data_IF_182350865624
#
_entry.id   IF_182350865624
#
_cell.length_a   1.000
_cell.length_b   1.000
_cell.length_c   1.000
_cell.angle_alpha   90.00
_cell.angle_beta   90.00
_cell.angle_gamma   90.00
#
_symmetry.space_group_name_H-M   'P 1'
#
loop_
_entity.id
_entity.type
_entity.pdbx_description
1 polymer ?
#
# COMPACT_ATOMS: atom_id res chain seq x y z
N UNK A 1 -5.53 30.16 -28.33
CA UNK A 1 -6.63 28.77 -27.21
C UNK A 1 -5.48 28.45 -26.34
N UNK A 2 -6.55 28.14 -25.31
CA UNK A 2 -5.92 28.03 -23.87
C UNK A 2 -6.84 26.58 -23.41
N UNK A 3 -6.20 25.50 -23.39
CA UNK A 3 -6.67 23.84 -22.75
C UNK A 3 -6.68 24.13 -21.25
N UNK A 4 -8.11 24.32 -21.11
CA UNK A 4 -8.56 24.25 -19.58
C UNK A 4 -8.72 22.98 -19.11
N UNK A 5 -7.67 21.77 -19.24
CA UNK A 5 -7.88 21.28 -18.37
C UNK A 5 -8.51 21.07 -17.14
N UNK A 6 -9.50 19.99 -16.83
CA UNK A 6 -10.53 19.97 -15.56
C UNK A 6 -9.22 18.68 -14.90
N UNK A 7 -8.46 19.15 -13.85
CA UNK A 7 -7.65 18.10 -12.99
C UNK A 7 -9.02 16.68 -12.76
N UNK A 8 -8.31 15.69 -13.29
CA UNK A 8 -8.73 14.32 -12.81
C UNK A 8 -9.27 13.66 -11.46
N UNK A 9 -10.04 12.81 -11.19
CA UNK A 9 -9.38 11.88 -9.91
C UNK A 9 -8.55 10.66 -10.09
N UNK A 10 -7.46 10.56 -9.46
CA UNK A 10 -6.69 9.13 -10.03
C UNK A 10 -7.87 8.11 -9.29
N UNK A 11 -7.66 6.73 -10.19
CA UNK A 11 -8.41 5.50 -9.30
C UNK A 11 -7.51 4.98 -8.75
N UNK A 12 -7.37 3.96 -7.88
CA UNK A 12 -6.55 3.17 -6.91
C UNK A 12 -7.32 2.20 -7.08
N UNK A 13 -6.85 0.94 -7.29
CA UNK A 13 -6.69 -1.10 -7.55
C UNK A 13 -6.02 -1.06 -7.23
N UNK A 14 -6.47 -2.59 -7.08
CA UNK A 14 -5.49 -4.12 -6.70
C UNK A 14 -5.73 -4.40 -5.15
N UNK A 15 -4.86 -5.02 -4.36
CA UNK A 15 -4.97 -5.61 -3.17
C UNK A 15 -5.16 -5.02 -2.25
N UNK A 16 -6.07 -4.42 -1.55
CA UNK A 16 -6.24 -3.46 -0.08
C UNK A 16 -6.32 -4.28 1.21
N UNK A 17 -6.81 -5.29 1.12
CA UNK A 17 -7.07 -6.16 2.25
C UNK A 17 -6.31 -7.35 2.37
N UNK A 18 -5.93 -7.89 3.65
CA UNK A 18 -5.21 -8.57 4.00
C UNK A 18 -5.65 -9.62 4.78
N UNK A 19 -5.67 -11.03 5.66
CA UNK A 19 -5.50 -11.89 6.44
C UNK A 19 -4.34 -12.53 6.47
N UNK A 20 -4.25 -12.28 8.51
CA UNK A 20 -3.18 -13.24 8.88
C UNK A 20 -3.84 -14.15 10.08
N UNK A 21 -3.24 -15.56 10.41
CA UNK A 21 -3.86 -16.36 11.60
C UNK A 21 -2.08 -16.02 12.12
N UNK A 22 -2.87 -16.01 13.60
CA UNK A 22 -2.14 -15.94 14.93
C UNK A 22 -0.75 -17.41 14.74
N UNK A 23 0.53 -17.27 14.90
CA UNK A 23 1.18 -18.29 15.26
C UNK A 23 1.47 -18.96 13.69
N UNK A 24 1.17 -18.39 12.89
CA UNK A 24 1.10 -19.20 11.42
C UNK A 24 2.25 -18.22 10.39
N UNK A 25 3.15 -19.31 9.66
CA UNK A 25 4.36 -18.08 8.93
C UNK A 25 4.91 -17.40 9.87
N UNK A 26 5.12 -17.14 10.86
CA UNK A 26 5.70 -16.12 11.23
C UNK A 26 7.07 -15.90 10.36
N UNK A 27 7.50 -14.71 10.35
CA UNK A 27 8.83 -13.89 9.40
C UNK A 27 9.66 -13.02 10.90
N UNK A 28 10.53 -13.80 11.28
CA UNK A 28 11.11 -13.03 12.58
C UNK A 28 10.30 -12.49 13.57
N UNK A 29 9.33 -13.58 14.03
CA UNK A 29 8.22 -12.98 14.87
C UNK A 29 7.14 -12.54 14.81
N UNK A 30 7.03 -11.94 14.00
CA UNK A 30 5.72 -11.21 13.25
C UNK A 30 5.20 -11.66 12.02
N UNK A 31 3.50 -11.50 11.79
CA UNK A 31 3.03 -12.21 10.98
C UNK A 31 3.33 -11.15 9.77
N UNK A 32 3.14 -11.54 8.37
CA UNK A 32 3.30 -10.80 7.65
C UNK A 32 2.60 -11.16 6.54
N UNK A 33 1.82 -9.62 5.78
CA UNK A 33 1.10 -9.87 4.63
C UNK A 33 1.53 -8.65 3.05
N UNK A 34 1.41 -9.13 2.42
CA UNK A 34 2.00 -8.05 1.29
C UNK A 34 0.78 -7.88 0.33
N UNK A 35 0.76 -6.97 -0.84
CA UNK A 35 -0.15 -7.23 -1.84
C UNK A 35 0.50 -5.70 -2.73
N UNK A 36 -0.41 -5.72 -3.86
CA UNK A 36 0.20 -4.62 -4.73
C UNK A 36 -1.26 -3.69 -4.81
N UNK A 37 -0.83 -2.18 -4.93
CA UNK A 37 -1.90 -1.60 -5.16
C UNK A 37 -0.84 -0.83 -6.42
N UNK A 38 -2.50 -0.54 -7.35
CA UNK A 38 -2.03 0.36 -8.64
C UNK A 38 -3.27 1.64 -8.39
N UNK A 39 -2.71 2.62 -8.78
CA UNK A 39 -2.55 4.13 -9.60
C UNK A 39 -2.60 4.34 -10.64
N UNK A 40 -3.88 4.95 -11.42
CA UNK A 40 -4.02 5.38 -12.86
C UNK A 40 -4.93 6.84 -13.00
N UNK A 41 -4.65 7.95 -13.40
CA UNK A 41 -4.73 9.29 -13.38
C UNK A 41 -4.66 9.65 -14.85
N UNK A 42 -5.98 10.21 -15.39
CA UNK A 42 -5.89 10.84 -17.10
C UNK A 42 -4.82 12.02 -17.03
N UNK A 43 -4.23 12.44 -15.92
CA UNK A 43 -3.31 13.52 -16.04
C UNK A 43 -1.85 12.60 -16.00
N UNK A 44 -1.71 13.56 -17.31
CA UNK A 44 0.09 13.01 -17.51
C UNK A 44 0.98 13.23 -16.43
N UNK A 45 1.46 12.36 -15.46
CA UNK A 45 2.46 12.24 -14.60
C UNK A 45 1.72 12.40 -13.24
N UNK A 46 0.10 12.49 -13.01
CA UNK A 46 -0.50 12.10 -11.83
C UNK A 46 -0.65 10.66 -11.26
N UNK A 47 0.03 10.02 -11.65
CA UNK A 47 -0.56 8.35 -11.58
C UNK A 47 0.64 8.21 -10.53
N UNK A 48 1.09 8.66 -8.89
CA UNK A 48 1.81 8.22 -8.00
C UNK A 48 1.30 7.80 -6.73
N UNK A 49 2.20 7.36 -6.24
CA UNK A 49 1.66 7.22 -4.80
C UNK A 49 2.68 8.01 -3.94
N UNK A 50 2.83 8.19 -2.60
CA UNK A 50 3.88 8.74 -2.14
C UNK A 50 3.90 7.73 -1.09
N UNK A 51 4.98 7.16 -0.98
CA UNK A 51 5.80 6.12 -0.18
C UNK A 51 5.48 6.62 1.45
N UNK A 52 4.95 5.65 2.14
CA UNK A 52 4.65 5.74 3.68
C UNK A 52 5.44 4.46 4.37
N UNK A 53 6.47 5.20 4.72
CA UNK A 53 7.47 3.67 5.39
C UNK A 53 6.97 4.01 7.11
N UNK A 54 6.55 2.61 7.33
CA UNK A 54 6.38 1.91 8.70
C UNK A 54 5.67 3.06 9.45
N UNK A 55 4.16 2.86 8.91
CA UNK A 55 2.85 3.65 9.27
C UNK A 55 2.76 2.88 10.74
N UNK A 56 3.08 3.12 11.56
CA UNK A 56 1.83 2.42 13.06
C UNK A 56 0.61 2.47 13.32
N UNK A 57 -0.08 0.68 13.23
CA UNK A 57 -1.57 0.64 13.66
C UNK A 57 -1.44 0.08 14.62
N UNK A 58 -2.96 -0.15 15.02
CA UNK A 58 -3.16 -1.07 16.33
C UNK A 58 -2.63 -2.31 16.82
N UNK A 59 -2.01 -3.37 15.89
CA UNK A 59 -2.01 -4.24 15.75
C UNK A 59 -0.29 -4.61 15.20
N UNK A 60 0.22 -2.95 14.40
CA UNK A 60 1.39 -3.51 13.81
C UNK A 60 2.09 -2.27 12.83
N UNK A 61 3.14 -2.49 11.85
CA UNK A 61 3.43 -1.72 11.31
C UNK A 61 2.74 -1.80 9.63
N UNK A 62 2.00 -0.49 8.84
CA UNK A 62 1.94 -0.94 7.36
C UNK A 62 2.98 0.21 7.10
N UNK A 63 3.57 -0.55 5.61
CA UNK A 63 4.24 0.09 4.70
C UNK A 63 3.69 -0.25 3.08
N UNK A 64 3.62 1.29 2.84
CA UNK A 64 3.46 1.72 0.92
C UNK A 64 5.06 1.76 0.38
N UNK A 65 5.49 0.94 -0.53
CA UNK A 65 6.48 1.63 -1.12
C UNK A 65 6.41 1.72 -2.64
N UNK A 66 6.87 2.81 -2.90
CA UNK A 66 6.20 3.29 -4.77
C UNK A 66 7.33 2.46 -4.68
N UNK A 67 6.94 1.47 -6.31
CA UNK A 67 7.78 0.59 -7.22
C UNK A 67 8.08 0.79 -8.45
N UNK A 68 7.59 2.36 -8.77
CA UNK A 68 7.51 2.91 -10.06
C UNK A 68 6.57 3.63 -10.03
N UNK A 69 6.24 4.04 -11.48
CA UNK A 69 5.18 4.95 -12.10
C UNK A 69 3.93 4.05 -11.95
N UNK A 70 2.88 4.41 -11.16
CA UNK A 70 1.48 3.60 -11.16
C UNK A 70 1.42 2.35 -9.96
N UNK A 71 2.76 1.64 -9.88
CA UNK A 71 2.93 0.48 -9.18
C UNK A 71 3.23 0.60 -7.92
N UNK A 72 2.56 0.27 -6.37
CA UNK A 72 3.21 0.29 -5.24
C UNK A 72 3.04 -1.31 -4.50
N UNK A 73 4.56 -1.65 -3.44
CA UNK A 73 4.20 -2.70 -3.20
C UNK A 73 3.30 -1.92 -1.79
N UNK A 74 2.21 -3.13 -0.69
CA UNK A 74 2.14 -2.87 0.66
C UNK A 74 2.45 -3.90 1.23
N UNK A 75 2.73 -3.55 2.36
CA UNK A 75 3.34 -4.59 3.52
C UNK A 75 2.42 -4.35 5.07
N UNK A 76 1.88 -5.53 5.19
CA UNK A 76 1.67 -5.23 6.61
C UNK A 76 2.46 -5.84 7.44
N UNK A 77 2.70 -5.91 8.78
CA UNK A 77 3.57 -6.63 9.79
C UNK A 77 2.93 -6.42 10.84
N UNK A 78 1.97 -7.59 11.69
CA UNK A 78 1.44 -7.53 12.64
C UNK A 78 2.39 -8.31 13.91
N UNK A 79 2.54 -7.47 15.22
CA UNK A 79 3.14 -8.48 16.18
C UNK A 79 2.42 -9.95 16.18
N UNK A 80 3.28 -11.14 16.10
CA UNK A 80 2.80 -12.38 17.17
C UNK A 80 2.31 -11.69 18.98
N UNK A 81 0.69 -11.49 19.18
CA UNK A 81 0.57 -11.96 20.51
C UNK A 81 1.93 -12.78 21.21
N UNK A 82 1.95 -12.22 22.43
CA UNK A 82 2.59 -12.76 23.63
C UNK A 82 1.57 -14.39 24.44
N UNK A 83 2.13 -14.95 24.54
CA UNK A 83 1.11 -16.05 25.38
C UNK A 83 1.66 -15.84 26.75
#
# INVERSE_FOLDING_TARGET
>A
MTIQGTNDVPVIAGVSTGTVTEDTALTNGNLTKSGTLTIADVDAGQSSFIAQPSVAGTYGTFTLAANGPGLTQRTMHKRRSSS
#
